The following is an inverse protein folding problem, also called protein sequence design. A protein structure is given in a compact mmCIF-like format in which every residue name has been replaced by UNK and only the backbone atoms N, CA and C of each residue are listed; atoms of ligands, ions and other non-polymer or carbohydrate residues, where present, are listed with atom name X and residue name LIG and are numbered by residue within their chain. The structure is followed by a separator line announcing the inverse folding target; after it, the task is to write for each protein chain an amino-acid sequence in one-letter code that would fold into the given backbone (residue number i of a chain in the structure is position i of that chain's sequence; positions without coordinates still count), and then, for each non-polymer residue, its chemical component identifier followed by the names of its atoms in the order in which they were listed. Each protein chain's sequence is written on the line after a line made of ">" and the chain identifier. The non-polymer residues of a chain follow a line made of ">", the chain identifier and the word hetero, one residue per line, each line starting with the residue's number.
data_IF_410385994747
#
_entry.id   IF_410385994747
#
_cell.length_a   1.000
_cell.length_b   1.000
_cell.length_c   1.000
_cell.angle_alpha   90.00
_cell.angle_beta   90.00
_cell.angle_gamma   90.00
#
_symmetry.space_group_name_H-M   'P 1'
#
loop_
_entity.id
_entity.type
_entity.pdbx_description
1 polymer ?
#
# COMPACT_ATOMS: atom_id res chain seq x y z
N UNK A 1 29.16 -15.08 24.36
CA UNK A 1 28.41 -16.05 23.92
C UNK A 1 29.25 -16.74 22.63
N UNK A 2 29.79 -17.84 22.03
CA UNK A 2 30.54 -17.75 20.86
C UNK A 2 29.36 -18.20 20.01
N UNK A 3 29.55 -17.96 18.90
CA UNK A 3 28.61 -18.77 17.39
C UNK A 3 30.00 -19.66 16.74
N UNK A 4 29.24 -20.64 15.79
CA UNK A 4 30.00 -21.71 15.32
C UNK A 4 29.21 -21.49 13.96
N UNK A 5 29.88 -20.59 12.58
CA UNK A 5 29.50 -20.41 11.19
C UNK A 5 29.61 -21.55 10.39
N UNK A 6 28.27 -21.66 9.95
CA UNK A 6 27.96 -22.97 9.25
C UNK A 6 26.85 -22.85 7.63
N UNK A 7 27.72 -22.36 7.19
CA UNK A 7 26.92 -21.75 5.40
C UNK A 7 26.28 -20.40 6.48
N UNK A 8 25.20 -20.07 6.10
CA UNK A 8 23.91 -19.31 6.32
C UNK A 8 23.63 -19.26 7.60
N UNK A 9 23.98 -19.90 8.53
CA UNK A 9 23.44 -20.03 9.63
C UNK A 9 24.80 -19.87 10.85
N UNK A 10 24.46 -19.93 12.07
CA UNK A 10 25.17 -19.42 13.47
C UNK A 10 25.00 -20.29 14.27
N UNK A 11 25.69 -21.56 15.04
CA UNK A 11 25.24 -22.33 15.79
C UNK A 11 25.97 -21.66 17.05
N UNK A 12 24.98 -21.57 18.06
CA UNK A 12 25.17 -20.90 19.45
C UNK A 12 25.92 -22.42 20.35
N UNK A 13 27.10 -21.89 21.19
CA UNK A 13 27.63 -22.86 22.04
C UNK A 13 27.14 -21.82 23.17
N UNK A 14 26.48 -22.98 23.97
CA UNK A 14 26.74 -22.04 25.48
C UNK A 14 25.34 -22.02 25.96
N UNK A 15 24.62 -21.21 27.25
CA UNK A 15 23.68 -21.21 27.78
C UNK A 15 22.60 -20.46 26.46
N UNK A 16 21.62 -21.18 26.00
CA UNK A 16 20.77 -21.00 24.83
C UNK A 16 18.84 -20.35 25.54
N UNK A 17 19.32 -20.25 26.50
CA UNK A 17 17.65 -19.77 27.33
C UNK A 17 16.99 -18.70 27.12
N UNK A 18 18.39 -17.71 27.29
CA UNK A 18 17.72 -16.41 27.18
C UNK A 18 18.11 -15.74 26.03
N UNK A 19 18.65 -16.17 24.89
CA UNK A 19 18.67 -15.53 24.24
C UNK A 19 17.21 -16.18 22.90
N UNK A 20 16.92 -16.95 23.33
CA UNK A 20 15.45 -18.09 22.95
C UNK A 20 14.05 -17.29 23.98
N UNK A 21 14.25 -17.21 25.11
CA UNK A 21 13.40 -16.30 25.54
C UNK A 21 13.21 -14.89 24.91
N UNK A 22 14.31 -14.52 24.41
CA UNK A 22 14.01 -12.87 23.52
C UNK A 22 13.42 -13.16 21.82
N UNK A 23 13.11 -14.14 21.70
CA UNK A 23 12.57 -14.10 20.23
C UNK A 23 13.94 -14.75 19.21
N UNK A 24 15.37 -15.24 19.44
CA UNK A 24 16.13 -14.99 18.60
C UNK A 24 16.43 -16.52 18.52
N UNK A 25 16.79 -16.82 17.34
CA UNK A 25 17.41 -18.46 16.58
C UNK A 25 16.06 -18.97 16.66
N UNK A 26 16.25 -20.57 16.78
CA UNK A 26 15.19 -21.23 16.37
C UNK A 26 16.05 -22.74 17.46
N UNK A 27 15.72 -23.62 17.81
CA UNK A 27 16.47 -24.95 18.72
C UNK A 27 15.61 -26.06 17.98
N UNK A 28 16.32 -26.38 16.78
CA UNK A 28 16.64 -28.21 17.06
C UNK A 28 17.36 -29.03 17.91
N UNK A 29 18.65 -29.29 17.70
CA UNK A 29 19.38 -30.04 18.60
C UNK A 29 20.11 -28.88 19.33
N UNK A 30 20.72 -28.15 18.55
CA UNK A 30 21.46 -26.76 18.77
C UNK A 30 20.43 -25.30 18.58
N UNK A 31 21.07 -24.57 19.14
CA UNK A 31 20.30 -22.93 19.15
C UNK A 31 20.75 -22.31 17.89
N UNK A 32 20.13 -22.30 16.68
CA UNK A 32 20.44 -21.98 15.32
C UNK A 32 19.73 -20.98 15.21
N UNK A 33 20.78 -19.84 14.62
CA UNK A 33 20.68 -18.32 14.28
C UNK A 33 20.97 -17.57 13.15
N UNK A 34 19.88 -17.36 12.29
CA UNK A 34 19.87 -16.65 10.97
C UNK A 34 21.35 -15.62 10.99
N UNK A 35 21.66 -15.31 9.88
CA UNK A 35 22.34 -14.37 9.73
C UNK A 35 22.47 -13.04 9.75
N UNK A 36 21.09 -12.96 9.86
CA UNK A 36 20.58 -11.09 10.51
C UNK A 36 20.57 -11.53 11.81
N UNK A 37 19.79 -12.31 13.20
CA UNK A 37 20.24 -12.78 14.19
C UNK A 37 21.21 -12.80 14.44
N UNK A 38 22.06 -13.27 14.01
CA UNK A 38 23.58 -13.67 14.30
C UNK A 38 24.26 -11.84 14.09
N UNK A 39 24.53 -11.44 13.12
CA UNK A 39 24.93 -10.22 12.82
C UNK A 39 24.36 -8.99 13.96
N UNK A 40 23.30 -8.92 14.53
CA UNK A 40 22.68 -8.26 15.53
C UNK A 40 23.12 -8.83 16.91
N UNK A 41 23.05 -9.69 16.85
CA UNK A 41 23.80 -10.00 18.50
C UNK A 41 24.95 -10.14 18.41
N UNK A 42 25.98 -10.33 17.42
CA UNK A 42 27.90 -9.58 17.22
C UNK A 42 28.13 -8.34 17.23
N UNK A 43 27.20 -7.44 16.62
CA UNK A 43 27.48 -5.76 16.65
C UNK A 43 27.00 -5.75 18.00
N UNK A 44 25.90 -5.94 18.53
CA UNK A 44 25.68 -5.60 20.07
C UNK A 44 26.36 -6.46 21.30
N UNK A 45 27.54 -7.00 20.81
CA UNK A 45 28.34 -7.70 21.55
C UNK A 45 27.81 -9.14 22.77
N UNK A 46 26.58 -9.89 22.48
CA UNK A 46 26.02 -10.11 22.70
C UNK A 46 26.82 -11.70 22.67
N UNK A 47 26.82 -11.69 21.24
CA UNK A 47 28.12 -12.54 20.60
C UNK A 47 29.36 -12.24 20.20
N UNK A 48 30.11 -12.61 21.31
CA UNK A 48 31.44 -12.11 21.40
C UNK A 48 32.69 -12.64 20.42
N UNK A 49 31.95 -13.77 19.68
CA UNK A 49 33.11 -14.35 18.70
C UNK A 49 32.18 -15.27 17.66
N UNK A 50 32.88 -15.34 16.69
CA UNK A 50 32.48 -16.23 15.51
C UNK A 50 33.53 -16.73 14.57
N UNK A 51 32.92 -18.19 14.93
CA UNK A 51 34.19 -19.04 14.15
C UNK A 51 33.70 -19.46 12.82
N UNK A 52 34.11 -19.61 11.72
CA UNK A 52 34.45 -20.07 10.57
C UNK A 52 35.02 -21.72 11.10
N UNK A 53 35.05 -22.66 10.56
CA UNK A 53 35.62 -24.30 10.94
C UNK A 53 36.43 -24.14 12.73
N UNK A 54 37.11 -25.07 12.94
CA UNK A 54 37.76 -25.41 13.68
C UNK A 54 38.73 -23.60 14.13
N UNK A 55 39.39 -23.13 13.26
CA UNK A 55 40.69 -21.83 13.48
C UNK A 55 40.59 -20.79 13.14
N UNK A 56 39.29 -20.40 12.13
CA UNK A 56 39.65 -19.05 11.91
C UNK A 56 38.31 -18.17 12.76
N UNK A 57 38.27 -17.45 13.82
CA UNK A 57 37.87 -16.85 14.40
C UNK A 57 37.68 -15.01 13.35
N UNK A 58 35.97 -14.86 12.76
CA UNK A 58 35.79 -13.48 11.76
C UNK A 58 35.29 -12.17 12.75
N UNK A 59 35.93 -11.15 12.23
CA UNK A 59 35.17 -9.75 12.90
C UNK A 59 34.19 -9.65 12.23
N UNK A 60 33.72 -8.62 12.75
CA UNK A 60 32.11 -8.00 12.38
C UNK A 60 32.08 -7.67 10.90
N UNK A 61 33.39 -7.40 10.48
CA UNK A 61 33.56 -7.00 9.42
C UNK A 61 33.38 -7.53 8.15
N UNK A 62 34.17 -9.03 8.58
CA UNK A 62 34.55 -10.05 7.69
C UNK A 62 32.78 -11.54 8.03
N UNK A 63 32.23 -10.88 8.89
CA UNK A 63 31.03 -12.15 9.22
C UNK A 63 29.98 -11.11 8.39
N UNK A 64 30.15 -9.72 8.03
CA UNK A 64 28.94 -9.22 7.11
C UNK A 64 29.15 -9.30 5.74
N UNK A 65 30.83 -9.55 5.26
CA UNK A 65 30.80 -9.77 3.92
C UNK A 65 30.22 -11.11 3.98
N UNK A 66 30.77 -12.32 4.34
CA UNK A 66 30.36 -13.33 4.44
C UNK A 66 28.97 -13.98 4.25
N UNK A 67 27.78 -13.03 4.81
CA UNK A 67 26.80 -13.01 4.83
C UNK A 67 26.16 -12.40 3.44
N UNK A 68 26.79 -11.42 3.03
CA UNK A 68 26.42 -11.20 1.65
C UNK A 68 26.60 -11.57 0.53
N UNK A 69 27.93 -12.36 0.61
CA UNK A 69 28.46 -13.33 -0.13
C UNK A 69 27.37 -14.50 -0.09
N UNK A 70 27.17 -15.05 0.96
CA UNK A 70 26.13 -16.00 1.06
C UNK A 70 24.39 -15.50 0.47
N UNK A 71 24.25 -14.21 0.74
CA UNK A 71 23.00 -14.13 0.22
C UNK A 71 22.47 -12.74 0.10
N UNK A 72 22.56 -12.48 -1.58
CA UNK A 72 22.90 -10.65 -1.68
C UNK A 72 21.80 -10.04 -1.27
N UNK A 73 20.67 -10.45 -1.16
CA UNK A 73 19.41 -9.32 -0.03
C UNK A 73 19.87 -9.48 1.51
N UNK A 74 21.27 -10.01 2.06
CA UNK A 74 21.14 -9.83 2.91
C UNK A 74 21.19 -8.44 4.09
N UNK A 75 21.85 -7.20 3.00
CA UNK A 75 22.12 -6.04 3.34
C UNK A 75 20.64 -5.53 3.97
N UNK A 76 19.79 -5.38 3.33
CA UNK A 76 18.26 -4.34 3.34
C UNK A 76 17.55 -5.62 4.33
N UNK A 77 17.83 -7.66 4.58
CA UNK A 77 17.52 -7.80 5.28
C UNK A 77 17.72 -7.02 6.71
N UNK A 78 18.75 -7.52 7.06
CA UNK A 78 19.74 -7.06 8.02
C UNK A 78 19.39 -5.87 8.57
N UNK A 79 19.14 -4.33 7.76
CA UNK A 79 18.90 -3.22 8.13
C UNK A 79 17.52 -3.22 8.54
N UNK A 80 16.77 -3.83 7.70
CA UNK A 80 14.94 -3.91 8.48
C UNK A 80 15.03 -4.80 10.33
N UNK A 81 16.31 -5.93 9.96
CA UNK A 81 16.07 -6.46 11.13
C UNK A 81 16.68 -5.61 12.61
N UNK A 82 17.26 -5.01 12.18
CA UNK A 82 17.68 -4.10 13.03
C UNK A 82 16.74 -3.29 13.99
N UNK A 83 16.53 -2.54 12.93
CA UNK A 83 15.46 -1.16 13.15
C UNK A 83 14.87 -2.04 13.95
N UNK A 84 13.97 -3.19 13.65
CA UNK A 84 12.86 -4.02 14.35
C UNK A 84 13.53 -4.11 16.00
N UNK A 85 14.36 -4.87 15.86
CA UNK A 85 15.00 -5.27 17.29
C UNK A 85 15.45 -3.89 18.16
N UNK A 86 15.64 -2.60 17.40
CA UNK A 86 16.02 -2.02 18.11
C UNK A 86 14.89 -0.93 19.00
N UNK A 87 13.64 -1.17 18.01
CA UNK A 87 12.41 -0.31 18.04
C UNK A 87 11.45 -1.42 19.48
N UNK A 88 12.49 -2.61 20.25
CA UNK A 88 11.55 -3.67 20.88
C UNK A 88 10.84 -4.73 20.08
N UNK A 89 10.96 -4.89 18.68
CA UNK A 89 10.24 -5.80 18.15
C UNK A 89 10.10 -7.24 18.35
N UNK A 90 9.70 -8.51 18.58
CA UNK A 90 9.79 -9.71 18.35
C UNK A 90 9.98 -10.11 16.88
N UNK A 91 11.02 -9.77 16.29
CA UNK A 91 11.37 -10.50 14.60
C UNK A 91 11.71 -11.64 14.15
N UNK A 92 11.67 -12.31 13.04
CA UNK A 92 12.10 -13.70 13.37
C UNK A 92 11.90 -14.08 11.33
N UNK A 93 12.84 -14.37 11.13
CA UNK A 93 13.31 -14.65 9.48
C UNK A 93 12.34 -15.68 9.27
N UNK A 94 11.56 -15.72 8.11
CA UNK A 94 9.91 -16.56 7.72
C UNK A 94 10.56 -16.46 6.12
N UNK A 95 9.25 -16.87 5.73
CA UNK A 95 9.31 -17.10 4.18
C UNK A 95 8.98 -16.10 3.44
N UNK A 96 8.36 -15.04 3.79
CA UNK A 96 8.28 -13.77 2.90
C UNK A 96 9.20 -13.05 4.00
N UNK A 97 10.41 -13.23 3.70
CA UNK A 97 11.52 -12.32 4.38
C UNK A 97 11.04 -12.36 6.33
N UNK A 98 10.10 -11.98 7.08
CA UNK A 98 9.79 -11.84 8.46
C UNK A 98 8.77 -11.90 8.55
N UNK A 99 8.99 -12.78 10.00
CA UNK A 99 7.66 -12.56 10.66
C UNK A 99 7.65 -11.71 11.78
N UNK A 100 6.67 -10.90 11.96
CA UNK A 100 6.44 -9.84 13.19
C UNK A 100 5.35 -10.07 13.69
N UNK A 101 5.77 -10.13 15.07
CA UNK A 101 4.67 -10.27 16.23
C UNK A 101 4.41 -8.84 16.77
N UNK A 102 2.99 -9.14 17.49
CA UNK A 102 2.21 -8.14 18.09
C UNK A 102 3.50 -7.06 19.17
N UNK A 103 3.09 -5.86 19.52
CA UNK A 103 4.44 -5.35 20.61
C UNK A 103 3.63 -6.08 21.57
N UNK A 104 4.95 -6.22 22.41
CA UNK A 104 5.24 -6.41 23.55
C UNK A 104 5.00 -7.71 23.89
N UNK A 105 4.47 -8.87 22.50
CA UNK A 105 3.83 -10.07 22.57
C UNK A 105 5.51 -10.88 23.36
N UNK A 106 5.61 -11.62 23.95
CA UNK A 106 6.91 -12.39 24.36
C UNK A 106 6.79 -13.84 23.15
N UNK A 107 8.00 -14.29 22.62
CA UNK A 107 7.99 -15.30 21.83
C UNK A 107 7.34 -16.71 22.42
N UNK A 108 6.42 -17.45 21.99
CA UNK A 108 4.92 -18.75 21.87
C UNK A 108 3.95 -18.05 22.81
N UNK A 109 3.51 -16.82 23.37
CA UNK A 109 2.69 -16.62 23.70
C UNK A 109 1.82 -15.88 22.73
N UNK A 110 2.11 -15.11 21.49
CA UNK A 110 0.80 -15.08 20.55
C UNK A 110 1.49 -15.53 19.38
N UNK A 111 0.67 -15.67 17.83
CA UNK A 111 1.06 -16.01 16.96
C UNK A 111 1.95 -14.48 16.12
N UNK A 112 2.71 -14.51 15.28
CA UNK A 112 2.88 -13.27 14.24
C UNK A 112 1.62 -12.75 14.02
N UNK A 113 1.72 -11.69 14.14
CA UNK A 113 0.09 -11.05 13.35
C UNK A 113 1.00 -10.15 11.99
N UNK A 114 1.98 -10.30 11.86
CA UNK A 114 2.52 -9.64 10.34
C UNK A 114 3.30 -10.20 9.69
N UNK A 115 3.55 -10.10 8.52
CA UNK A 115 4.94 -10.47 7.36
C UNK A 115 5.30 -8.82 6.80
N UNK A 116 6.68 -8.70 6.60
CA UNK A 116 7.23 -7.99 6.06
C UNK A 116 8.08 -8.64 4.96
N UNK A 117 7.69 -8.16 3.90
CA UNK A 117 8.18 -8.26 2.65
C UNK A 117 9.20 -6.79 2.77
N UNK A 118 10.47 -7.23 2.50
CA UNK A 118 11.37 -6.20 1.93
C UNK A 118 11.60 -5.63 0.89
N UNK A 119 11.66 -4.54 0.23
CA UNK A 119 12.67 -4.25 -0.87
C UNK A 119 13.51 -2.89 -0.74
N UNK A 120 14.40 -2.36 -1.39
CA UNK A 120 14.88 -1.47 -1.71
C UNK A 120 14.00 -0.24 -2.65
N UNK A 121 14.58 0.57 -1.88
CA UNK A 121 14.13 2.28 -2.61
C UNK A 121 14.05 1.95 -4.40
N UNK A 122 15.31 1.36 -5.26
CA UNK A 122 15.56 1.42 -6.45
C UNK A 122 14.69 0.01 -6.78
N UNK A 123 13.80 -0.87 -6.34
CA UNK A 123 13.31 -1.78 -6.18
C UNK A 123 11.93 -1.39 -7.41
N UNK A 124 11.52 -1.82 -7.73
CA UNK A 124 10.03 -2.12 -8.72
C UNK A 124 9.06 -3.02 -7.89
N UNK A 125 7.56 -2.79 -7.61
CA UNK A 125 6.45 -3.59 -7.53
C UNK A 125 5.36 -3.86 -8.44
N UNK A 126 4.83 -4.64 -9.25
CA UNK A 126 4.10 -4.67 -9.96
C UNK A 126 2.43 -4.88 -9.08
N UNK A 127 1.79 -4.24 -9.63
CA UNK A 127 0.24 -4.03 -8.88
C UNK A 127 -0.34 -6.03 -9.07
N UNK A 128 0.12 -6.22 -9.88
CA UNK A 128 0.34 -7.66 -9.57
C UNK A 128 0.84 -8.53 -8.40
N UNK A 129 2.05 -8.28 -8.30
CA UNK A 129 2.89 -8.60 -6.88
C UNK A 129 1.96 -8.04 -5.81
N UNK A 130 1.48 -6.86 -5.98
CA UNK A 130 0.69 -6.19 -4.53
C UNK A 130 -0.60 -7.05 -4.31
N UNK A 131 -1.22 -7.68 -5.42
CA UNK A 131 -2.67 -8.36 -5.13
C UNK A 131 -1.93 -9.66 -4.55
N UNK A 132 -0.84 -10.63 -5.05
CA UNK A 132 0.03 -11.65 -4.67
C UNK A 132 0.36 -11.54 -3.32
N UNK A 133 0.70 -10.15 -2.92
CA UNK A 133 0.96 -10.42 -1.13
C UNK A 133 -0.56 -10.00 -0.63
N UNK A 134 -1.63 -9.66 -1.46
CA UNK A 134 -2.81 -9.41 -0.29
C UNK A 134 -3.48 -11.28 -0.18
N UNK A 135 -3.17 -11.66 -1.47
CA UNK A 135 -3.74 -13.16 -1.15
C UNK A 135 -2.77 -14.21 -0.44
N UNK A 136 -1.71 -14.13 -0.39
CA UNK A 136 -0.72 -14.56 0.70
C UNK A 136 -0.86 -14.03 2.80
N UNK A 137 -0.94 -13.05 1.86
CA UNK A 137 -1.76 -12.49 3.77
C UNK A 137 -2.89 -12.53 4.07
N UNK A 138 -4.64 -13.37 3.02
CA UNK A 138 -5.46 -13.78 3.53
C UNK A 138 -5.24 -15.20 3.73
N UNK A 139 -4.51 -15.79 3.31
CA UNK A 139 -4.13 -17.16 3.33
C UNK A 139 -3.69 -17.67 4.82
N UNK A 140 -2.05 -16.50 4.85
CA UNK A 140 -1.73 -17.17 6.27
C UNK A 140 -2.66 -16.37 7.30
N UNK A 141 -3.49 -15.48 7.32
CA UNK A 141 -4.25 -14.68 7.90
C UNK A 141 -2.89 -13.74 8.80
N UNK A 142 -2.56 -13.22 8.31
CA UNK A 142 -1.66 -12.11 8.66
C UNK A 142 -1.32 -10.88 7.97
N UNK A 143 -1.56 -9.29 8.48
CA UNK A 143 -1.34 -8.01 8.18
C UNK A 143 -0.13 -8.35 7.16
N UNK A 144 0.01 -7.75 5.97
CA UNK A 144 1.28 -7.56 5.06
C UNK A 144 1.75 -6.24 5.47
N UNK A 145 3.11 -6.44 5.45
CA UNK A 145 3.81 -4.95 5.76
C UNK A 145 4.62 -5.10 4.84
N UNK A 146 5.13 -3.70 3.88
CA UNK A 146 6.15 -3.82 3.07
C UNK A 146 7.14 -2.69 3.58
N UNK A 147 8.60 -3.39 3.80
CA UNK A 147 9.50 -2.47 4.17
C UNK A 147 10.49 -2.13 2.73
N UNK A 148 10.38 -0.66 2.46
CA UNK A 148 11.28 -0.32 1.87
C UNK A 148 12.37 0.63 2.77
N UNK A 149 14.16 0.38 2.13
CA UNK A 149 14.94 0.52 2.82
C UNK A 149 15.13 1.65 1.46
N UNK A 150 16.16 2.66 2.26
CA UNK A 150 16.72 3.65 0.94
C UNK A 150 18.13 3.65 1.41
N UNK A 151 19.09 4.73 0.11
CA UNK A 151 19.84 4.90 -0.20
C UNK A 151 21.14 5.96 0.81
N UNK A 152 20.39 5.77 1.82
CA UNK A 152 20.83 6.66 3.31
C UNK A 152 20.54 5.71 4.26
N UNK A 153 20.29 4.10 3.93
CA UNK A 153 19.51 2.92 4.77
C UNK A 153 18.73 3.62 5.81
N UNK A 154 17.52 4.38 5.72
CA UNK A 154 16.40 4.54 6.43
C UNK A 154 15.41 3.68 6.24
N UNK A 155 14.51 3.25 7.15
CA UNK A 155 13.60 2.31 6.61
C UNK A 155 11.95 2.87 6.91
N UNK A 156 11.21 2.76 5.68
CA UNK A 156 9.88 3.18 5.77
C UNK A 156 9.02 1.86 5.73
N UNK A 157 8.39 1.72 6.26
CA UNK A 157 6.62 1.02 6.39
C UNK A 157 5.24 0.74 5.81
N UNK A 158 4.87 0.66 5.24
CA UNK A 158 3.69 0.73 4.42
C UNK A 158 3.16 -0.83 4.88
N UNK A 159 1.56 -0.59 5.76
CA UNK A 159 0.54 -1.49 5.42
C UNK A 159 0.02 -1.30 4.43
N UNK A 160 -0.26 -3.01 3.77
CA UNK A 160 -0.84 -3.06 2.42
C UNK A 160 -2.71 -3.43 2.61
N UNK A 161 -3.42 -3.02 2.78
CA UNK A 161 -4.82 -3.82 2.69
C UNK A 161 -5.74 -3.19 1.72
N UNK A 162 -6.35 -4.15 1.56
CA UNK A 162 -7.56 -4.13 0.56
C UNK A 162 -8.65 -3.11 1.22
N UNK A 163 -9.07 -2.03 0.07
CA UNK A 163 -9.71 -0.80 1.03
C UNK A 163 -11.22 -1.27 0.77
N UNK A 164 -12.19 -1.41 1.62
CA UNK A 164 -13.36 -1.78 1.72
C UNK A 164 -14.32 -0.43 1.64
N UNK A 165 -14.89 -0.06 0.96
CA UNK A 165 -16.18 1.16 0.44
C UNK A 165 -17.72 0.94 1.04
N UNK A 166 -18.00 1.04 2.44
CA UNK A 166 -18.72 0.63 2.57
C UNK A 166 -19.93 1.30 2.05
N UNK A 167 -21.20 1.38 1.90
CA UNK A 167 -22.66 2.02 1.07
C UNK A 167 -22.60 3.12 2.46
N UNK A 168 -22.86 4.33 1.81
CA UNK A 168 -23.37 5.71 3.08
C UNK A 168 -24.23 6.10 2.06
N UNK A 169 -25.45 5.84 3.19
CA UNK A 169 -26.84 6.39 3.30
C UNK A 169 -26.76 7.17 2.29
N UNK A 170 -27.72 7.48 1.50
CA UNK A 170 -27.78 8.61 1.19
C UNK A 170 -28.85 9.35 1.61
N UNK A 171 -29.22 10.34 2.07
CA UNK A 171 -30.43 10.33 3.43
C UNK A 171 -31.24 10.66 2.63
N UNK A 172 -32.51 10.49 2.77
CA UNK A 172 -33.66 10.24 2.10
C UNK A 172 -33.74 11.56 1.50
N UNK A 173 -33.44 11.97 0.02
CA UNK A 173 -33.57 12.66 -1.11
C UNK A 173 -34.41 11.81 -2.08
N UNK A 174 -35.77 12.70 -2.54
CA UNK A 174 -36.06 11.91 -3.31
C UNK A 174 -35.37 11.95 -4.50
N UNK A 175 -35.72 11.05 -5.29
CA UNK A 175 -34.84 10.46 -6.40
C UNK A 175 -36.45 11.38 -7.49
N UNK A 176 -36.18 12.44 -7.63
CA UNK A 176 -36.87 13.68 -8.35
C UNK A 176 -36.54 12.69 -9.99
N UNK A 177 -37.40 12.97 -11.00
CA UNK A 177 -37.67 12.34 -12.37
C UNK A 177 -36.92 13.78 -12.68
N UNK A 178 -35.88 13.74 -12.69
CA UNK A 178 -34.63 14.66 -13.14
C UNK A 178 -34.92 14.39 -15.05
N UNK A 179 -36.08 15.60 -15.78
CA UNK A 179 -36.16 15.36 -17.07
C UNK A 179 -34.92 15.69 -18.09
N UNK A 180 -34.87 14.87 -18.97
CA UNK A 180 -33.54 14.30 -19.71
C UNK A 180 -32.89 16.17 -20.05
N UNK A 181 -32.39 16.78 -19.16
CA UNK A 181 -31.84 17.86 -19.80
C UNK A 181 -30.69 17.91 -20.80
N UNK A 182 -30.25 19.34 -21.49
CA UNK A 182 -29.30 19.01 -22.55
C UNK A 182 -28.17 19.57 -22.45
N UNK A 183 -27.11 18.92 -22.58
CA UNK A 183 -25.62 19.31 -22.25
C UNK A 183 -24.94 19.74 -23.44
N UNK A 184 -23.94 20.87 -23.10
CA UNK A 184 -22.86 20.90 -24.57
C UNK A 184 -21.78 20.58 -24.26
N UNK A 185 -21.16 19.63 -25.36
CA UNK A 185 -19.40 19.15 -25.21
C UNK A 185 -18.60 20.41 -25.68
N UNK A 186 -17.71 20.84 -24.62
CA UNK A 186 -16.73 21.79 -25.28
C UNK A 186 -15.36 21.48 -24.92
N UNK A 187 -14.78 21.01 -25.99
CA UNK A 187 -13.69 20.26 -25.24
C UNK A 187 -13.58 19.33 -24.80
N UNK A 188 -12.76 19.57 -23.42
CA UNK A 188 -12.78 18.81 -22.20
C UNK A 188 -13.83 18.19 -21.21
N UNK A 189 -14.65 19.44 -21.88
CA UNK A 189 -15.93 19.68 -20.66
C UNK A 189 -17.03 19.85 -20.96
N UNK A 190 -18.15 19.38 -20.56
CA UNK A 190 -19.39 19.04 -20.60
C UNK A 190 -20.17 20.48 -20.12
N UNK A 191 -20.76 21.50 -20.46
CA UNK A 191 -21.60 22.42 -20.02
C UNK A 191 -22.97 22.11 -20.17
N UNK A 192 -24.01 21.80 -18.50
CA UNK A 192 -24.92 21.87 -18.16
C UNK A 192 -25.31 23.37 -18.35
N UNK A 193 -26.60 23.92 -18.82
CA UNK A 193 -26.70 24.97 -19.06
C UNK A 193 -28.34 25.30 -18.64
N UNK A 194 -29.12 24.56 -18.11
CA UNK A 194 -30.67 24.19 -17.05
C UNK A 194 -29.94 25.22 -16.09
N UNK A 195 -30.50 26.00 -15.26
CA UNK A 195 -30.05 26.77 -13.99
C UNK A 195 -30.12 26.08 -12.84
N UNK A 196 -31.68 25.62 -13.22
CA UNK A 196 -31.98 25.04 -11.68
C UNK A 196 -31.56 23.55 -11.54
N UNK A 197 -31.32 22.96 -12.32
CA UNK A 197 -30.41 21.55 -12.63
C UNK A 197 -29.18 21.83 -12.01
N UNK A 198 -28.54 22.51 -13.13
CA UNK A 198 -27.22 22.57 -12.18
C UNK A 198 -26.70 23.46 -10.93
N UNK A 199 -27.56 23.96 -10.26
CA UNK A 199 -27.44 24.42 -8.48
C UNK A 199 -28.31 22.90 -8.11
N UNK A 200 -29.01 22.53 -8.41
CA UNK A 200 -29.68 21.06 -7.94
C UNK A 200 -28.43 19.90 -7.69
N UNK A 201 -28.07 19.46 -8.72
CA UNK A 201 -26.53 18.95 -9.27
C UNK A 201 -25.53 18.95 -8.10
N UNK A 202 -25.14 20.46 -8.05
CA UNK A 202 -23.69 20.56 -7.75
C UNK A 202 -24.13 21.13 -5.92
N UNK A 203 -25.08 21.76 -5.56
CA UNK A 203 -25.35 21.62 -3.89
C UNK A 203 -25.76 20.19 -3.53
N UNK A 204 -26.82 19.42 -4.04
CA UNK A 204 -27.41 18.47 -3.55
C UNK A 204 -26.22 17.18 -3.60
N UNK A 205 -25.81 17.36 -4.42
CA UNK A 205 -25.40 15.82 -4.94
C UNK A 205 -23.75 15.74 -5.56
N UNK A 206 -23.52 17.59 -5.45
CA UNK A 206 -21.60 17.43 -5.40
C UNK A 206 -21.29 16.94 -6.89
N UNK A 207 -21.95 17.20 -8.12
CA UNK A 207 -21.45 17.21 -9.22
C UNK A 207 -20.91 18.93 -9.95
N UNK A 208 -19.96 18.74 -10.52
CA UNK A 208 -18.92 18.91 -11.37
C UNK A 208 -18.87 21.10 -10.30
N UNK A 209 -18.50 21.92 -11.22
CA UNK A 209 -18.30 23.04 -10.52
C UNK A 209 -19.54 24.27 -10.78
N UNK A 210 -20.05 24.52 -10.35
CA UNK A 210 -21.10 26.02 -10.61
C UNK A 210 -20.42 27.00 -11.01
N UNK A 211 -20.60 27.71 -11.99
CA UNK A 211 -20.07 29.01 -12.53
C UNK A 211 -20.76 29.95 -12.05
N UNK A 212 -20.51 31.83 -12.33
CA UNK A 212 -21.30 32.46 -11.73
C UNK A 212 -22.64 32.68 -12.15
N UNK A 213 -22.23 32.27 -13.65
CA UNK A 213 -23.86 32.52 -14.61
C UNK A 213 -24.71 30.91 -14.14
N UNK A 214 -24.42 30.71 -12.91
CA UNK A 214 -25.40 29.29 -13.09
C UNK A 214 -24.91 28.23 -13.82
N UNK A 215 -24.32 28.25 -14.37
CA UNK A 215 -24.07 27.09 -15.45
C UNK A 215 -22.74 25.74 -14.52
N UNK A 216 -23.36 24.82 -14.98
CA UNK A 216 -22.44 23.56 -14.34
C UNK A 216 -21.22 22.74 -15.65
N UNK A 217 -20.23 23.13 -15.07
CA UNK A 217 -19.04 22.90 -15.65
C UNK A 217 -18.75 21.18 -15.06
N UNK A 218 -19.10 19.77 -15.87
CA UNK A 218 -18.73 18.56 -15.84
C UNK A 218 -17.38 18.47 -15.87
N UNK A 219 -16.60 17.41 -15.84
CA UNK A 219 -16.17 16.71 -15.98
C UNK A 219 -16.23 15.46 -17.08
N UNK A 220 -15.34 14.76 -18.14
CA UNK A 220 -16.14 13.81 -18.78
C UNK A 220 -17.09 12.26 -18.16
N UNK A 221 -15.56 12.56 -16.78
CA UNK A 221 -16.52 11.31 -16.43
C UNK A 221 -17.83 11.23 -15.75
N UNK A 222 -17.92 12.43 -15.03
CA UNK A 222 -18.86 13.20 -14.20
C UNK A 222 -20.70 13.21 -15.53
N UNK A 223 -20.18 13.29 -16.53
CA UNK A 223 -21.12 13.78 -17.46
C UNK A 223 -21.23 12.25 -18.12
N UNK A 224 -20.89 11.44 -18.51
CA UNK A 224 -20.82 9.97 -18.67
C UNK A 224 -21.38 9.57 -17.57
N UNK A 225 -21.58 9.38 -16.39
CA UNK A 225 -22.41 9.26 -15.57
C UNK A 225 -23.52 10.06 -15.46
N UNK A 226 -23.88 10.70 -15.34
CA UNK A 226 -25.14 11.36 -15.52
C UNK A 226 -25.68 10.92 -16.65
N UNK A 227 -25.34 10.88 -17.78
CA UNK A 227 -25.85 10.53 -18.96
C UNK A 227 -26.39 9.04 -18.89
N UNK A 228 -25.47 7.81 -18.28
CA UNK A 228 -26.18 6.85 -17.91
C UNK A 228 -27.46 6.51 -16.72
N UNK A 229 -27.51 7.87 -15.93
CA UNK A 229 -28.53 7.56 -14.76
C UNK A 229 -29.61 8.56 -15.42
N UNK A 230 -29.66 8.79 -16.85
CA UNK A 230 -30.57 9.65 -17.59
C UNK A 230 -30.65 11.36 -17.46
N UNK A 231 -29.85 11.61 -16.69
CA UNK A 231 -30.07 12.95 -16.05
C UNK A 231 -29.68 13.74 -17.22
N UNK A 232 -28.99 13.61 -18.33
CA UNK A 232 -28.09 14.09 -19.00
C UNK A 232 -28.61 13.66 -20.39
N UNK A 233 -28.68 14.81 -21.56
CA UNK A 233 -28.50 14.35 -22.77
C UNK A 233 -27.24 15.54 -23.67
N UNK A 234 -26.45 14.95 -24.31
CA UNK A 234 -25.29 15.45 -24.74
C UNK A 234 -25.28 14.94 -26.59
N UNK A 235 -25.45 16.00 -27.39
CA UNK A 235 -25.84 15.75 -28.88
C UNK A 235 -24.47 14.80 -29.67
N UNK A 236 -24.41 13.96 -29.29
CA UNK A 236 -23.17 13.43 -29.52
C UNK A 236 -22.92 11.53 -29.27
N UNK A 237 -23.56 10.95 -30.07
CA UNK A 237 -23.77 9.57 -30.47
C UNK A 237 -22.66 8.85 -29.94
N UNK A 238 -21.02 9.84 -30.57
CA UNK A 238 -20.17 9.15 -29.71
C UNK A 238 -18.97 9.75 -28.62
N UNK A 239 -20.18 10.09 -27.75
CA UNK A 239 -19.16 11.14 -26.50
C UNK A 239 -18.25 10.14 -25.75
N UNK A 240 -18.18 8.63 -25.59
CA UNK A 240 -17.50 7.76 -25.10
C UNK A 240 -16.18 7.46 -26.09
N UNK A 241 -16.42 7.57 -26.98
CA UNK A 241 -14.87 7.97 -28.01
C UNK A 241 -14.39 9.05 -28.10
N UNK A 242 -15.02 10.44 -28.04
CA UNK A 242 -14.23 11.80 -28.15
C UNK A 242 -13.74 11.57 -26.54
N UNK A 243 -14.55 11.05 -25.66
CA UNK A 243 -13.68 11.07 -24.47
C UNK A 243 -12.38 10.01 -24.36
N UNK A 244 -12.49 8.97 -24.53
CA UNK A 244 -11.21 8.47 -24.75
C UNK A 244 -10.49 8.72 -25.46
N UNK A 245 -10.49 9.80 -26.61
CA UNK A 245 -9.79 10.16 -27.59
C UNK A 245 -9.05 11.07 -26.44
N UNK A 246 -9.69 11.78 -25.74
CA UNK A 246 -8.87 13.23 -24.86
C UNK A 246 -7.48 12.34 -23.69
N UNK A 247 -8.89 11.42 -22.94
CA UNK A 247 -8.13 10.64 -21.94
C UNK A 247 -8.31 9.57 -22.23
N UNK A 248 -6.77 8.47 -22.45
CA UNK A 248 -6.90 7.44 -22.64
C UNK A 248 -7.30 6.35 -22.02
N UNK A 249 -7.36 6.69 -20.94
CA UNK A 249 -7.90 5.81 -19.32
C UNK A 249 -9.34 6.52 -19.04
N UNK A 250 -9.95 7.14 -19.41
CA UNK A 250 -11.36 7.36 -19.21
C UNK A 250 -12.20 6.25 -19.07
N UNK A 251 -12.11 5.31 -19.70
CA UNK A 251 -12.64 4.15 -19.31
C UNK A 251 -12.59 3.94 -17.75
N UNK A 252 -11.76 3.31 -17.67
CA UNK A 252 -10.81 3.12 -16.18
C UNK A 252 -11.34 3.55 -15.23
N UNK A 253 -11.24 5.35 -15.10
CA UNK A 253 -11.53 6.58 -14.62
C UNK A 253 -13.00 6.08 -14.19
N UNK A 254 -13.86 6.17 -15.25
CA UNK A 254 -15.20 5.93 -15.39
C UNK A 254 -15.99 5.01 -14.65
N UNK A 255 -15.20 3.50 -14.69
CA UNK A 255 -15.78 2.36 -14.05
C UNK A 255 -15.66 2.84 -12.60
N UNK A 256 -14.66 3.13 -12.47
CA UNK A 256 -14.41 3.46 -10.86
C UNK A 256 -14.81 4.78 -10.15
N UNK A 257 -15.74 5.83 -11.20
CA UNK A 257 -15.99 6.53 -10.71
C UNK A 257 -17.47 6.25 -10.29
N UNK A 258 -17.92 5.52 -11.81
CA UNK A 258 -19.00 4.92 -11.17
C UNK A 258 -19.31 4.10 -10.11
N UNK A 259 -18.84 3.19 -9.75
CA UNK A 259 -19.05 2.03 -8.54
C UNK A 259 -18.62 2.96 -7.22
N UNK A 260 -17.91 3.96 -7.46
CA UNK A 260 -17.77 5.05 -5.82
C UNK A 260 -19.26 5.69 -5.38
N UNK A 261 -19.48 6.26 -6.76
CA UNK A 261 -20.77 6.98 -6.83
C UNK A 261 -21.79 6.46 -6.68
N UNK A 262 -22.36 4.77 -6.71
CA UNK A 262 -23.02 4.04 -6.58
C UNK A 262 -23.03 3.44 -5.11
N UNK A 263 -21.69 3.52 -4.58
CA UNK A 263 -21.71 3.43 -2.99
C UNK A 263 -22.35 4.83 -1.87
N UNK A 264 -22.68 5.75 -2.71
CA UNK A 264 -23.02 7.17 -1.68
C UNK A 264 -22.26 7.90 -1.45
N UNK A 265 -20.71 7.60 -2.71
CA UNK A 265 -19.28 8.82 -2.15
C UNK A 265 -19.24 10.24 -3.10
N UNK A 266 -18.91 11.09 -2.49
CA UNK A 266 -18.80 11.92 -3.40
C UNK A 266 -17.38 11.91 -3.36
N UNK A 267 -17.21 12.35 -5.05
CA UNK A 267 -16.04 12.33 -5.81
C UNK A 267 -15.91 13.45 -6.13
N UNK A 268 -14.33 13.97 -6.59
CA UNK A 268 -13.81 15.24 -6.83
C UNK A 268 -12.79 14.92 -7.89
N UNK A 269 -12.06 15.72 -8.77
CA UNK A 269 -10.85 15.76 -9.05
C UNK A 269 -9.70 15.33 -8.29
N UNK A 270 -8.90 14.81 -8.25
CA UNK A 270 -7.73 14.76 -7.06
C UNK A 270 -6.45 15.26 -7.34
N UNK A 271 -6.57 15.77 -8.96
CA UNK A 271 -5.49 16.86 -9.17
C UNK A 271 -4.69 17.67 -8.47
N UNK A 272 -5.38 18.37 -7.74
CA UNK A 272 -4.39 19.27 -6.62
C UNK A 272 -3.43 17.94 -5.53
N UNK A 273 -3.36 16.91 -5.44
CA UNK A 273 -2.72 15.93 -4.42
C UNK A 273 -2.20 14.96 -5.64
N UNK A 274 -1.93 14.90 -6.70
CA UNK A 274 -1.63 14.22 -7.81
C UNK A 274 -2.34 12.70 -8.29
N UNK A 275 -3.20 12.34 -7.69
CA UNK A 275 -4.37 11.70 -7.80
C UNK A 275 -5.38 11.66 -8.69
N UNK A 276 -6.50 11.03 -9.49
CA UNK A 276 -6.74 11.22 -10.13
C UNK A 276 -8.38 11.77 -9.45
N UNK A 277 -9.26 10.71 -8.36
CA UNK A 277 -10.07 11.25 -7.17
C UNK A 277 -9.27 11.45 -5.93
N UNK A 278 -10.66 12.70 -5.51
CA UNK A 278 -10.70 12.71 -3.87
C UNK A 278 -11.80 12.46 -3.66
N UNK A 279 -12.12 12.11 -2.45
CA UNK A 279 -13.02 11.10 -2.31
C UNK A 279 -13.49 10.99 -0.62
N UNK A 280 -15.06 11.71 -0.15
CA UNK A 280 -15.49 11.98 0.60
C UNK A 280 -16.64 10.81 0.73
N UNK A 281 -16.73 10.46 2.30
CA UNK A 281 -18.08 9.74 3.26
C UNK A 281 -19.41 10.49 3.12
N UNK A 282 -19.07 11.87 3.56
CA UNK A 282 -19.93 12.75 4.10
C UNK A 282 -19.90 13.97 3.52
N UNK A 283 -20.64 15.01 3.31
CA UNK A 283 -21.34 16.31 2.57
C UNK A 283 -19.96 17.17 3.15
N UNK A 284 -19.97 17.23 4.88
CA UNK A 284 -20.04 18.19 5.84
C UNK A 284 -18.57 17.72 6.03
N UNK A 285 -17.72 17.07 5.35
CA UNK A 285 -16.02 16.62 5.51
C UNK A 285 -15.14 17.78 5.36
N UNK A 286 -14.47 17.92 5.89
CA UNK A 286 -13.38 19.45 5.32
C UNK A 286 -12.53 19.07 4.50
N UNK A 287 -11.61 17.77 4.79
CA UNK A 287 -11.10 16.84 3.79
C UNK A 287 -11.63 15.36 3.39
N UNK A 288 -10.69 15.05 2.52
CA UNK A 288 -10.85 13.56 1.41
C UNK A 288 -10.58 13.15 2.40
N UNK A 289 -11.41 11.35 2.56
CA UNK A 289 -10.77 10.66 3.23
C UNK A 289 -10.15 9.52 2.39
N UNK A 290 -10.06 9.79 0.90
CA UNK A 290 -9.27 8.95 0.18
C UNK A 290 -8.56 9.76 -0.89
N UNK A 291 -7.25 9.59 -1.53
CA UNK A 291 -7.03 9.95 -3.00
C UNK A 291 -7.13 8.34 -3.44
N UNK A 292 -7.35 8.67 -4.67
CA UNK A 292 -7.68 7.45 -5.88
C UNK A 292 -6.45 7.43 -6.89
N UNK A 293 -5.87 6.58 -7.15
CA UNK A 293 -5.29 6.56 -8.57
C UNK A 293 -6.01 5.08 -9.13
N UNK A 294 -6.65 5.29 -10.23
CA UNK A 294 -6.62 4.24 -11.66
C UNK A 294 -5.59 3.83 -12.33
N UNK A 295 -5.15 2.28 -12.18
CA UNK A 295 -4.17 1.77 -12.59
C UNK A 295 -4.41 0.80 -13.58
N UNK A 296 -3.77 0.24 -14.72
CA UNK A 296 -3.71 -0.61 -15.46
C UNK A 296 -3.07 -2.07 -14.43
N UNK A 297 -4.15 -3.05 -15.16
CA UNK A 297 -3.43 -4.03 -14.78
C UNK A 297 -1.96 -4.40 -14.32
N UNK A 298 -1.22 -4.20 -15.48
CA UNK A 298 0.04 -4.34 -15.57
C UNK A 298 1.22 -3.01 -15.07
N UNK A 299 0.70 -1.90 -14.79
CA UNK A 299 0.94 -1.27 -14.02
C UNK A 299 2.30 -1.83 -12.77
N UNK A 300 3.79 -1.15 -13.10
CA UNK A 300 4.50 -1.49 -12.28
C UNK A 300 4.99 0.15 -11.40
N UNK A 301 4.92 -0.26 -10.02
CA UNK A 301 5.41 1.53 -9.22
C UNK A 301 6.71 1.00 -9.16
N UNK A 302 7.50 2.08 -9.04
CA UNK A 302 9.08 2.74 -8.57
C UNK A 302 8.40 2.40 -7.48
N UNK A 303 9.49 2.43 -5.99
CA UNK A 303 9.65 2.88 -4.35
C UNK A 303 9.01 3.90 -4.11
N UNK A 304 9.60 5.42 -5.33
CA UNK A 304 9.25 6.53 -5.11
C UNK A 304 7.98 7.06 -5.29
N UNK A 305 7.47 6.21 -5.97
CA UNK A 305 5.38 6.44 -6.77
C UNK A 305 4.41 5.98 -6.14
N UNK A 306 5.05 4.31 -4.82
CA UNK A 306 4.46 4.11 -4.01
C UNK A 306 3.69 4.04 -3.28
#
# INVERSE_FOLDING_TARGET
>A
MQGELSGGKVVVAGSEAGILAKGYGRKKDRLELSLEEAAFLFETGKISRIKEGEERELNLEEFLKHALDISPEFELRYLVYRDLKERGYVVQPGGVDFWLYPRGAKPGEKPARYFIRILSERGFLSLKELDALLILARNMRKEPIIAVVDEESDVTYYEVKEAKFEFVEKGEGKAEEIGKAKATLLGDRVVLWDTDLAKNLHINNFYGKLTKEKRLLLSLVEAAYLMKKNVLEIDTGQFIEYASSIESDFMDKYVVYEYLREKGLIIKTGFKFGSHFRVYKAANQKHSSYLIHVLPEEHVFSMPEL
#
